data_IF_033546403283
#
_entry.id   IF_033546403283
#
_cell.length_a   1.000
_cell.length_b   1.000
_cell.length_c   1.000
_cell.angle_alpha   90.00
_cell.angle_beta   90.00
_cell.angle_gamma   90.00
#
_symmetry.space_group_name_H-M   'P 1'
#
loop_
_entity.id
_entity.type
_entity.pdbx_description
1 polymer ?
#
# COMPACT_ATOMS: atom_id res chain seq x y z
N UNK A 1 15.16 12.87 -5.19
CA UNK A 1 16.11 13.04 -3.86
C UNK A 1 17.60 13.76 -4.07
N UNK A 2 18.25 13.98 -4.93
CA UNK A 2 19.17 15.16 -5.29
C UNK A 2 18.71 16.94 -4.98
N UNK A 3 17.40 16.49 -6.11
CA UNK A 3 16.82 17.95 -5.97
C UNK A 3 15.93 18.50 -5.25
N UNK A 4 15.54 17.73 -4.56
CA UNK A 4 14.80 18.33 -2.85
C UNK A 4 15.84 18.55 -1.83
N UNK A 5 17.32 18.08 -1.71
CA UNK A 5 18.38 18.60 -1.16
C UNK A 5 19.01 19.67 -1.28
N UNK A 6 19.03 19.97 -2.59
CA UNK A 6 19.43 21.27 -3.02
C UNK A 6 18.53 22.49 -2.88
N UNK A 7 17.05 22.17 -3.12
CA UNK A 7 15.95 23.34 -2.98
C UNK A 7 15.97 23.75 -1.55
N UNK A 8 15.79 22.57 -0.48
CA UNK A 8 15.65 22.40 0.63
C UNK A 8 17.34 23.26 1.54
N UNK A 9 18.50 23.19 0.36
CA UNK A 9 19.29 24.17 1.03
C UNK A 9 19.66 25.24 0.63
N UNK A 10 19.40 25.34 -0.46
CA UNK A 10 19.63 26.88 -1.72
C UNK A 10 18.76 27.76 -1.79
N UNK A 11 17.60 27.20 -1.96
CA UNK A 11 16.36 28.07 -2.21
C UNK A 11 14.98 28.40 -1.14
N UNK A 12 14.82 26.95 -0.53
CA UNK A 12 13.32 26.81 0.78
C UNK A 12 14.70 26.44 1.68
N UNK A 13 15.63 27.08 2.53
CA UNK A 13 16.47 26.71 3.83
C UNK A 13 15.09 26.64 4.77
N UNK A 14 14.57 25.53 5.45
CA UNK A 14 14.23 25.93 6.82
C UNK A 14 14.64 26.24 7.85
N UNK A 15 13.60 27.05 8.80
CA UNK A 15 14.44 27.97 9.82
C UNK A 15 14.15 26.71 11.59
N UNK A 16 14.85 27.17 12.38
CA UNK A 16 15.30 26.28 13.43
C UNK A 16 14.15 25.49 14.17
N UNK A 17 12.82 26.34 14.55
CA UNK A 17 11.63 26.24 14.80
C UNK A 17 10.92 25.31 14.01
N UNK A 18 11.21 24.95 13.03
CA UNK A 18 10.80 23.42 12.38
C UNK A 18 11.57 22.61 12.52
N UNK A 19 12.96 22.42 12.50
CA UNK A 19 13.33 21.40 12.68
C UNK A 19 13.28 20.82 14.70
N UNK A 20 12.70 21.46 15.01
CA UNK A 20 12.57 21.30 16.81
C UNK A 20 11.23 21.10 16.97
N UNK A 21 10.09 21.38 16.16
CA UNK A 21 8.93 21.02 16.12
C UNK A 21 8.36 19.20 16.40
N UNK A 22 9.00 18.73 17.69
CA UNK A 22 9.07 17.56 17.55
C UNK A 22 7.67 16.40 17.69
N UNK A 23 6.52 17.76 17.76
CA UNK A 23 5.31 17.13 17.71
C UNK A 23 5.07 16.86 16.23
N UNK A 24 5.22 18.16 15.54
CA UNK A 24 4.52 17.69 14.25
C UNK A 24 5.60 16.45 13.49
N UNK A 25 6.77 16.10 13.80
CA UNK A 25 7.78 15.49 13.30
C UNK A 25 7.29 14.36 13.74
N UNK A 26 6.63 13.70 15.26
CA UNK A 26 7.02 12.32 15.70
C UNK A 26 5.02 11.61 14.64
N UNK A 27 4.30 12.90 14.59
CA UNK A 27 2.74 12.74 14.60
C UNK A 27 2.94 12.49 12.93
N UNK A 28 3.93 13.50 12.24
CA UNK A 28 3.83 12.74 10.47
C UNK A 28 4.77 11.39 10.46
N UNK A 29 6.13 11.35 10.85
CA UNK A 29 6.41 9.69 10.90
C UNK A 29 5.65 8.96 11.53
N UNK A 30 5.07 8.90 12.81
CA UNK A 30 4.34 7.71 13.07
C UNK A 30 3.27 7.45 12.29
N UNK A 31 1.98 8.39 11.82
CA UNK A 31 0.53 8.47 11.64
C UNK A 31 0.95 8.04 9.92
N UNK A 32 1.54 8.97 9.53
CA UNK A 32 1.53 9.40 8.05
C UNK A 32 3.13 8.46 7.42
N UNK A 33 4.19 8.62 7.93
CA UNK A 33 5.27 7.59 6.86
C UNK A 33 5.16 5.98 7.54
N UNK A 34 5.01 5.72 9.01
CA UNK A 34 5.20 4.65 9.17
C UNK A 34 3.40 4.12 8.84
N UNK A 35 2.23 4.82 9.30
CA UNK A 35 0.75 3.92 9.38
C UNK A 35 0.55 4.10 7.68
N UNK A 36 0.87 5.50 7.21
CA UNK A 36 0.12 5.16 5.86
C UNK A 36 1.45 4.29 5.08
N UNK A 37 2.55 4.15 5.36
CA UNK A 37 3.39 2.92 4.49
C UNK A 37 2.61 1.60 4.66
N UNK A 38 2.27 1.69 6.00
CA UNK A 38 2.08 -0.17 6.43
C UNK A 38 0.70 -0.52 5.65
N UNK A 39 -0.34 0.57 5.77
CA UNK A 39 -1.98 0.34 5.45
C UNK A 39 -1.94 -0.19 3.33
N UNK A 40 -0.73 1.57 2.98
CA UNK A 40 -0.51 1.09 1.40
C UNK A 40 0.17 0.04 1.17
N UNK A 41 0.67 -0.57 2.04
CA UNK A 41 1.55 -2.20 1.82
C UNK A 41 0.90 -3.16 2.10
N UNK A 42 0.08 -3.13 3.26
CA UNK A 42 -0.91 -4.43 3.26
C UNK A 42 -2.18 -3.79 1.76
N UNK A 43 -2.46 -3.21 1.47
CA UNK A 43 -3.33 -3.18 0.01
C UNK A 43 -2.98 -3.80 -0.90
N UNK A 44 -1.31 -3.67 -1.35
CA UNK A 44 -0.33 -3.84 -2.05
C UNK A 44 -0.39 -5.86 -1.61
N UNK A 45 -0.08 -6.34 -0.62
CA UNK A 45 0.14 -7.36 -0.35
C UNK A 45 -1.26 -8.60 -0.84
N UNK A 46 -2.48 -7.95 -0.26
CA UNK A 46 -3.81 -8.50 0.02
C UNK A 46 -4.47 -8.06 -1.80
N UNK A 47 -3.67 -7.17 -2.54
CA UNK A 47 -4.69 -6.93 -4.14
C UNK A 47 -3.70 -8.28 -5.14
N UNK A 48 -2.14 -7.69 -4.38
CA UNK A 48 -1.24 -8.22 -5.83
C UNK A 48 -0.79 -9.37 -5.28
N UNK A 49 0.51 -9.10 -4.33
CA UNK A 49 1.09 -10.21 -3.92
C UNK A 49 0.47 -11.87 -3.21
N UNK A 50 -0.58 -11.92 -2.82
CA UNK A 50 -1.10 -12.86 -2.43
C UNK A 50 -1.90 -13.56 -3.75
N UNK A 51 -2.79 -13.10 -4.72
CA UNK A 51 -3.42 -13.87 -5.61
C UNK A 51 -2.22 -14.39 -6.50
N UNK A 52 -1.15 -13.67 -6.43
CA UNK A 52 0.06 -13.90 -7.51
C UNK A 52 0.74 -15.26 -6.94
N UNK A 53 1.05 -15.00 -5.50
CA UNK A 53 2.15 -16.30 -4.65
C UNK A 53 0.82 -17.44 -4.78
N UNK A 54 -0.38 -17.52 -5.02
CA UNK A 54 -1.66 -18.80 -4.48
C UNK A 54 -1.14 -19.60 -5.89
N UNK A 55 -1.19 -18.63 -7.24
CA UNK A 55 -1.11 -19.74 -8.05
C UNK A 55 0.47 -19.87 -8.48
N UNK A 56 1.78 -19.61 -7.88
CA UNK A 56 2.94 -19.86 -7.61
C UNK A 56 2.78 -21.26 -7.08
N UNK A 57 2.38 -21.13 -6.04
CA UNK A 57 2.83 -21.83 -4.59
C UNK A 57 1.49 -23.25 -5.45
N UNK A 58 0.98 -22.83 -6.49
CA UNK A 58 -0.08 -24.33 -7.21
C UNK A 58 1.18 -24.23 -8.60
N UNK A 59 2.25 -23.59 -8.49
CA UNK A 59 2.82 -24.17 -9.70
C UNK A 59 2.55 -24.04 -11.03
N UNK A 60 1.48 -22.90 -11.27
CA UNK A 60 1.07 -22.60 -12.49
C UNK A 60 2.04 -21.75 -12.79
N UNK A 61 2.45 -21.82 -14.73
CA UNK A 61 3.50 -21.20 -15.16
C UNK A 61 2.86 -19.50 -15.34
N UNK A 62 4.29 -18.95 -14.64
CA UNK A 62 4.10 -17.10 -14.94
C UNK A 62 3.33 -16.62 -15.38
N UNK A 63 3.57 -17.10 -16.95
CA UNK A 63 2.67 -16.36 -17.88
C UNK A 63 1.23 -16.87 -17.86
N UNK A 64 0.76 -17.73 -17.62
CA UNK A 64 -0.66 -18.11 -17.44
C UNK A 64 -0.79 -17.46 -16.15
N UNK A 65 -0.53 -16.55 -15.63
CA UNK A 65 -0.86 -16.18 -14.29
C UNK A 65 -1.44 -14.98 -14.89
N UNK A 66 -2.77 -14.59 -14.55
CA UNK A 66 -3.55 -12.94 -14.60
C UNK A 66 -2.80 -12.10 -14.12
N UNK A 67 -2.46 -10.71 -14.94
CA UNK A 67 -1.47 -9.81 -14.30
C UNK A 67 -2.06 -9.10 -13.57
N UNK A 68 -1.12 -8.56 -12.44
CA UNK A 68 -1.94 -7.48 -11.30
C UNK A 68 -3.05 -7.12 -11.54
N UNK A 69 -2.89 -5.85 -12.71
CA UNK A 69 -4.10 -5.39 -12.53
C UNK A 69 -5.55 -5.91 -13.20
N UNK A 70 -5.24 -7.20 -13.43
CA UNK A 70 -6.73 -7.99 -14.00
C UNK A 70 -7.18 -8.42 -12.45
N UNK A 71 -6.17 -8.57 -11.47
CA UNK A 71 -6.91 -8.67 -10.14
C UNK A 71 -8.00 -7.61 -9.71
N UNK A 72 -7.18 -6.34 -9.58
CA UNK A 72 -7.75 -5.30 -9.22
C UNK A 72 -9.72 -4.94 -9.88
N UNK A 73 -9.46 -5.01 -11.21
CA UNK A 73 -10.59 -4.79 -11.80
C UNK A 73 -11.53 -5.47 -12.35
N UNK A 74 -11.03 -6.96 -12.02
CA UNK A 74 -11.72 -8.19 -11.78
C UNK A 74 -12.06 -8.81 -10.60
N UNK A 75 -12.80 -8.70 -9.81
CA UNK A 75 -13.53 -9.05 -8.55
C UNK A 75 -13.75 -10.67 -8.68
N UNK A 76 -14.04 -11.08 -9.58
CA UNK A 76 -14.60 -12.94 -9.44
C UNK A 76 -13.17 -13.58 -9.07
N UNK A 77 -12.14 -13.01 -10.19
CA UNK A 77 -10.76 -13.70 -10.48
C UNK A 77 -10.09 -13.58 -8.81
N UNK A 78 -10.63 -12.31 -7.87
CA UNK A 78 -10.53 -12.36 -6.72
C UNK A 78 -10.94 -13.37 -5.82
N UNK A 79 -12.52 -13.43 -6.11
CA UNK A 79 -13.10 -14.24 -5.39
C UNK A 79 -13.26 -16.13 -5.58
N UNK A 80 -12.97 -15.97 -6.57
CA UNK A 80 -12.33 -18.05 -6.76
C UNK A 80 -11.18 -18.07 -6.31
N UNK A 81 -9.86 -17.47 -5.56
CA UNK A 81 -8.95 -18.06 -5.00
C UNK A 81 -9.55 -17.49 -3.25
N UNK A 82 -10.46 -16.31 -2.70
CA UNK A 82 -10.38 -16.02 -1.74
C UNK A 82 -12.40 -15.62 -1.62
N UNK A 83 -12.90 -16.47 -1.06
CA UNK A 83 -14.35 -16.50 -1.23
C UNK A 83 -14.96 -15.10 -0.69
N UNK A 84 -14.72 -14.64 0.52
CA UNK A 84 -15.37 -13.36 1.40
C UNK A 84 -14.90 -12.22 0.70
N UNK A 85 -14.46 -12.04 -0.49
CA UNK A 85 -13.96 -10.99 -1.93
C UNK A 85 -15.41 -10.62 -2.57
N UNK A 86 -16.27 -11.51 -2.50
CA UNK A 86 -17.56 -11.78 -3.01
C UNK A 86 -18.31 -11.02 -2.27
N UNK A 87 -18.23 -10.66 -0.86
CA UNK A 87 -18.86 -9.75 0.01
C UNK A 87 -18.85 -8.83 0.02
N UNK A 88 -17.66 -8.01 -0.64
CA UNK A 88 -17.44 -6.45 -1.08
C UNK A 88 -16.66 -6.22 0.64
N UNK A 89 -16.95 -4.85 0.37
CA UNK A 89 -16.37 -4.12 1.88
C UNK A 89 -17.28 -3.71 2.76
N UNK A 90 -18.98 -4.48 2.79
CA UNK A 90 -19.60 -4.50 3.57
C UNK A 90 -19.13 -4.71 4.99
N UNK A 91 -18.91 -6.06 5.61
CA UNK A 91 -18.56 -6.35 6.80
C UNK A 91 -17.36 -5.50 7.26
N UNK A 92 -16.51 -4.75 6.59
CA UNK A 92 -15.60 -3.79 7.31
C UNK A 92 -16.72 -2.21 7.57
N UNK A 93 -17.68 -1.81 7.01
CA UNK A 93 -18.24 -0.75 7.31
C UNK A 93 -19.34 -1.02 8.63
N UNK A 94 -19.66 -2.63 8.90
CA UNK A 94 -20.61 -3.09 9.24
C UNK A 94 -19.91 -3.10 11.15
N UNK A 95 -18.20 -4.01 11.06
CA UNK A 95 -17.67 -4.23 11.91
C UNK A 95 -18.39 -5.72 12.49
N UNK A 96 -18.87 -6.69 11.44
CA UNK A 96 -19.55 -7.84 11.61
C UNK A 96 -18.36 -8.92 11.06
#
# INVERSE_FOLDING_TARGET
>A
MLFAGWFHYHKAAPKLAWFQDVESMLNHHLTGLLGLGSLSWAGHQIHVSLPINQFLNAAVDPKEIPLPHEFILNRDLLAQIYPSFAEGATPFFTLN
#
